data_IF_441603173117
#
_entry.id   IF_441603173117
#
_cell.length_a   1.000
_cell.length_b   1.000
_cell.length_c   1.000
_cell.angle_alpha   90.00
_cell.angle_beta   90.00
_cell.angle_gamma   90.00
#
_symmetry.space_group_name_H-M   'P 1'
#
loop_
_entity.id
_entity.type
_entity.pdbx_description
1 polymer ?
#
# COMPACT_ATOMS: atom_id res chain seq x y z
N UNK A 1 -19.24 13.58 23.45
CA UNK A 1 -17.92 13.15 23.56
C UNK A 1 -16.86 13.57 22.45
N UNK A 2 -16.00 14.43 22.70
CA UNK A 2 -15.04 15.01 21.88
C UNK A 2 -13.94 14.13 21.70
N UNK A 3 -13.89 13.26 19.95
CA UNK A 3 -12.88 12.47 20.22
C UNK A 3 -12.02 12.82 19.75
N UNK A 4 -10.54 12.42 20.60
CA UNK A 4 -9.07 13.19 20.50
C UNK A 4 -8.96 13.67 18.94
N UNK A 5 -8.78 14.74 18.28
CA UNK A 5 -8.38 15.51 17.35
C UNK A 5 -6.73 14.49 16.32
N UNK A 6 -6.45 13.57 17.16
CA UNK A 6 -5.33 12.85 16.84
C UNK A 6 -5.65 12.21 15.68
N UNK A 7 -5.59 12.52 14.51
CA UNK A 7 -5.45 11.53 13.22
C UNK A 7 -6.58 11.37 12.30
N UNK A 8 -8.05 12.28 12.71
CA UNK A 8 -9.44 12.16 11.62
C UNK A 8 -9.34 13.17 11.48
N UNK A 9 -8.54 13.51 10.76
CA UNK A 9 -8.12 15.16 10.08
C UNK A 9 -8.28 14.82 8.26
N UNK A 10 -8.94 14.78 7.65
CA UNK A 10 -9.19 14.54 6.21
C UNK A 10 -8.28 15.98 5.00
N UNK A 11 -7.32 15.20 4.08
CA UNK A 11 -6.06 16.53 3.91
C UNK A 11 -6.35 17.70 3.68
N UNK A 12 -7.97 17.79 3.03
CA UNK A 12 -8.40 19.42 2.85
C UNK A 12 -8.34 20.12 4.53
N UNK A 13 -8.49 19.13 5.23
CA UNK A 13 -8.72 19.90 6.77
C UNK A 13 -7.65 20.18 7.28
N UNK A 14 -6.66 19.28 7.13
CA UNK A 14 -5.07 19.31 7.45
C UNK A 14 -4.43 21.30 6.81
N UNK A 15 -5.36 20.96 5.81
CA UNK A 15 -4.82 22.15 4.72
C UNK A 15 -5.31 23.48 5.48
N UNK A 16 -6.53 23.28 5.55
CA UNK A 16 -7.27 24.68 6.51
C UNK A 16 -7.01 24.68 7.91
N UNK A 17 -6.49 23.47 8.76
CA UNK A 17 -5.63 24.21 9.64
C UNK A 17 -3.78 24.37 10.10
N UNK A 18 -3.50 24.29 8.63
CA UNK A 18 -2.27 24.39 8.24
C UNK A 18 -2.49 26.21 7.73
N UNK A 19 -3.11 26.35 7.15
CA UNK A 19 -3.78 27.99 6.83
C UNK A 19 -4.01 28.76 7.93
N UNK A 20 -5.18 28.57 8.84
CA UNK A 20 -5.10 28.59 10.21
C UNK A 20 -4.04 29.10 11.02
N UNK A 21 -3.13 28.09 11.70
CA UNK A 21 -2.00 28.02 12.12
C UNK A 21 -1.43 29.83 11.97
N UNK A 22 -0.94 29.76 10.44
CA UNK A 22 -0.40 30.83 10.03
C UNK A 22 -1.12 32.23 9.97
N UNK A 23 -2.11 32.10 10.19
CA UNK A 23 -3.22 33.08 10.47
C UNK A 23 -2.67 34.27 11.61
N UNK A 24 -2.38 35.74 10.99
CA UNK A 24 -1.95 36.63 11.74
C UNK A 24 -3.39 36.88 12.71
N UNK A 25 -4.53 36.87 12.46
CA UNK A 25 -5.71 37.71 12.77
C UNK A 25 -6.88 36.57 12.65
N UNK A 26 -6.35 35.81 13.66
CA UNK A 26 -7.52 34.31 14.39
C UNK A 26 -8.74 35.47 14.81
N UNK A 27 -9.72 34.05 14.18
CA UNK A 27 -10.88 35.06 14.69
C UNK A 27 -11.09 34.08 16.24
N UNK A 28 -12.37 35.10 16.90
CA UNK A 28 -12.17 34.37 18.09
C UNK A 28 -12.36 32.71 18.80
N UNK A 29 -12.89 32.47 17.42
CA UNK A 29 -13.24 30.59 17.78
C UNK A 29 -11.90 30.17 17.30
N UNK A 30 -11.11 30.52 16.57
CA UNK A 30 -10.00 30.00 16.12
C UNK A 30 -9.19 30.15 17.01
N UNK A 31 -8.90 31.55 17.89
CA UNK A 31 -7.97 31.47 19.40
C UNK A 31 -8.60 30.37 20.36
N UNK A 32 -9.72 30.10 20.34
CA UNK A 32 -10.53 29.41 21.40
C UNK A 32 -10.09 27.89 21.27
N UNK A 33 -9.94 27.45 19.81
CA UNK A 33 -9.56 26.24 19.62
C UNK A 33 -7.86 26.31 19.89
N UNK A 34 -7.07 27.16 19.20
CA UNK A 34 -5.37 26.83 19.53
C UNK A 34 -5.33 26.98 21.04
N UNK A 35 -5.83 27.19 21.55
CA UNK A 35 -5.90 27.56 22.98
C UNK A 35 -6.07 26.52 23.78
N UNK A 36 -6.68 25.13 23.40
CA UNK A 36 -7.43 24.15 24.21
C UNK A 36 -7.00 23.00 23.20
N UNK A 37 -6.52 23.02 22.11
CA UNK A 37 -5.57 21.82 21.98
C UNK A 37 -4.30 22.58 20.91
N UNK A 38 -3.07 22.76 21.26
CA UNK A 38 -2.25 23.26 21.17
C UNK A 38 -1.44 22.47 19.84
N UNK A 39 -1.81 22.32 18.57
CA UNK A 39 -1.11 21.53 17.39
C UNK A 39 0.05 22.07 17.46
N UNK A 40 1.12 21.56 17.21
CA UNK A 40 2.68 21.89 16.65
C UNK A 40 2.57 21.97 15.09
N UNK A 41 3.36 23.11 14.56
CA UNK A 41 3.70 22.84 12.78
C UNK A 41 3.90 21.80 12.51
N UNK A 42 5.20 20.76 13.41
CA UNK A 42 5.59 19.94 13.09
C UNK A 42 4.66 18.58 13.04
N UNK A 43 3.62 18.57 13.92
CA UNK A 43 2.21 17.78 13.83
C UNK A 43 1.55 17.77 12.84
N UNK A 44 0.97 19.14 12.58
CA UNK A 44 0.32 19.56 10.98
C UNK A 44 1.03 19.21 9.71
N UNK A 45 2.30 18.98 9.58
CA UNK A 45 3.04 18.71 9.11
C UNK A 45 3.63 16.86 8.83
N UNK A 46 3.51 16.71 10.10
CA UNK A 46 3.20 15.00 10.17
C UNK A 46 2.35 14.83 9.24
N UNK A 47 0.98 15.09 9.63
CA UNK A 47 -0.48 14.55 8.86
C UNK A 47 -0.44 14.56 7.76
N UNK A 48 0.05 16.12 7.34
CA UNK A 48 -0.21 16.31 5.83
C UNK A 48 0.81 15.34 4.77
N UNK A 49 2.01 14.84 5.83
CA UNK A 49 3.01 13.71 4.71
C UNK A 49 2.07 12.83 4.88
N UNK A 50 1.72 12.09 6.11
CA UNK A 50 0.86 10.83 5.89
C UNK A 50 -0.39 11.03 5.00
N UNK A 51 -1.06 11.70 4.76
CA UNK A 51 -2.23 12.29 4.23
C UNK A 51 -1.85 12.30 2.37
N UNK A 52 -0.52 12.65 2.31
CA UNK A 52 -0.25 12.22 1.22
C UNK A 52 0.86 11.35 0.92
N UNK A 53 0.70 10.52 1.41
CA UNK A 53 1.83 9.25 1.42
C UNK A 53 0.59 8.19 0.98
N UNK A 54 -0.69 8.47 1.68
CA UNK A 54 -1.73 7.41 1.34
C UNK A 54 -2.53 8.05 -0.08
N UNK A 55 -2.73 9.18 -0.65
CA UNK A 55 -3.32 9.57 -1.91
C UNK A 55 -1.72 8.63 -2.87
N UNK A 56 -0.71 8.19 -2.38
CA UNK A 56 0.84 7.94 -3.49
C UNK A 56 0.98 9.51 -3.91
N UNK A 57 0.65 10.46 -3.41
CA UNK A 57 1.78 11.93 -3.55
C UNK A 57 2.88 12.39 -3.17
N UNK A 58 3.44 11.19 -3.64
CA UNK A 58 5.39 11.10 -2.95
C UNK A 58 6.02 12.23 -3.16
N UNK A 59 5.74 12.67 -4.18
CA UNK A 59 6.77 14.33 -3.98
C UNK A 59 6.47 15.12 -2.88
N UNK A 60 5.40 15.51 -2.99
CA UNK A 60 4.39 16.16 -2.16
C UNK A 60 4.50 15.94 -0.99
N UNK A 61 4.59 14.81 -0.33
CA UNK A 61 4.84 13.91 0.90
C UNK A 61 6.08 13.95 1.67
N UNK A 62 6.90 13.71 0.27
CA UNK A 62 8.69 14.43 0.83
C UNK A 62 8.35 15.54 1.56
N UNK A 63 8.34 16.96 0.59
CA UNK A 63 8.13 18.43 0.83
C UNK A 63 7.33 18.33 1.96
N UNK A 64 6.37 17.54 2.45
CA UNK A 64 5.80 18.12 3.78
C UNK A 64 6.83 17.16 4.96
N UNK A 65 7.60 16.37 5.06
CA UNK A 65 8.36 15.55 5.91
C UNK A 65 9.31 16.75 6.17
N UNK A 66 10.36 17.06 4.78
CA UNK A 66 11.27 18.25 4.33
C UNK A 66 11.21 19.26 5.47
N UNK A 67 9.83 19.83 5.44
CA UNK A 67 9.41 21.18 5.88
C UNK A 67 9.35 21.22 7.95
N UNK A 68 9.00 19.84 8.16
CA UNK A 68 9.44 19.79 9.33
C UNK A 68 10.89 18.73 10.15
N UNK A 69 11.76 18.37 8.85
CA UNK A 69 12.99 18.20 9.38
C UNK A 69 13.08 16.57 9.62
N UNK A 70 11.63 15.59 10.04
CA UNK A 70 12.03 14.55 10.40
C UNK A 70 10.75 13.79 10.21
N UNK A 71 10.77 12.41 10.13
CA UNK A 71 9.48 11.70 9.93
C UNK A 71 9.36 10.62 10.69
N UNK A 72 8.60 9.51 10.72
CA UNK A 72 9.15 8.18 11.59
C UNK A 72 9.87 7.07 10.79
N UNK A 73 10.29 6.53 11.38
CA UNK A 73 10.78 5.27 10.60
C UNK A 73 9.76 4.33 10.52
N UNK A 74 10.05 3.48 8.98
CA UNK A 74 9.32 2.46 9.30
C UNK A 74 9.99 1.37 9.51
N UNK A 75 8.87 0.08 9.76
CA UNK A 75 8.87 -0.93 11.03
C UNK A 75 9.75 -1.87 9.79
N UNK A 76 9.02 -2.31 8.79
CA UNK A 76 10.30 -3.17 8.05
C UNK A 76 10.46 -2.02 6.81
N UNK A 77 11.41 -3.11 5.56
CA UNK A 77 11.40 -2.64 4.51
C UNK A 77 10.14 -2.89 3.21
N UNK A 78 9.87 -1.91 2.91
CA UNK A 78 8.25 -1.78 2.06
C UNK A 78 8.91 -2.31 0.96
N UNK A 79 10.42 -2.32 0.57
CA UNK A 79 10.53 -3.10 -0.63
C UNK A 79 10.99 -4.34 -0.93
N UNK A 80 10.87 -5.38 0.56
CA UNK A 80 11.23 -6.65 0.19
C UNK A 80 9.65 -7.22 0.06
N UNK A 81 10.17 -8.23 -0.75
CA UNK A 81 8.59 -9.19 -1.19
C UNK A 81 9.17 -10.59 -1.34
N UNK A 82 7.59 -11.32 -0.02
CA UNK A 82 7.88 -12.20 -0.37
C UNK A 82 7.02 -13.33 -1.26
N UNK A 83 6.79 -14.49 -1.59
CA UNK A 83 5.84 -15.41 -2.11
C UNK A 83 4.52 -15.61 -1.10
N UNK A 84 5.25 -15.95 0.22
CA UNK A 84 4.13 -16.00 1.31
C UNK A 84 4.42 -14.82 2.01
N UNK A 85 2.98 -14.07 2.03
CA UNK A 85 3.38 -12.64 3.25
C UNK A 85 3.30 -13.14 4.22
N UNK A 86 4.35 -12.67 5.40
CA UNK A 86 4.06 -12.85 6.89
C UNK A 86 4.65 -11.34 7.22
N UNK A 87 3.66 -10.75 7.75
CA UNK A 87 3.58 -9.30 8.38
C UNK A 87 4.26 -9.26 9.61
N UNK A 88 3.92 -10.45 10.52
CA UNK A 88 4.42 -10.82 11.77
C UNK A 88 6.00 -11.00 11.34
N UNK A 89 6.37 -11.93 10.44
CA UNK A 89 7.68 -12.53 10.45
C UNK A 89 8.39 -11.37 10.27
N UNK A 90 8.20 -10.73 9.26
CA UNK A 90 8.66 -9.43 8.45
C UNK A 90 9.16 -8.14 9.78
N UNK A 91 8.61 -7.99 10.55
CA UNK A 91 8.46 -7.02 11.71
C UNK A 91 9.00 -7.55 12.77
N UNK A 92 8.93 -8.95 12.91
CA UNK A 92 9.96 -9.74 13.68
C UNK A 92 11.73 -9.66 13.66
N UNK A 93 11.61 -10.07 11.80
CA UNK A 93 13.17 -10.63 11.71
C UNK A 93 13.57 -8.94 10.51
N UNK A 94 13.25 -8.43 10.17
CA UNK A 94 13.89 -7.15 9.40
C UNK A 94 13.16 -5.77 9.86
N UNK A 95 14.41 -5.06 10.72
CA UNK A 95 14.12 -3.79 10.99
C UNK A 95 14.43 -3.38 9.82
N UNK A 96 13.63 -2.38 9.50
CA UNK A 96 13.22 -0.69 8.38
C UNK A 96 14.28 -0.18 9.15
N UNK A 97 14.94 0.41 7.70
CA UNK A 97 16.18 1.50 7.68
C UNK A 97 15.47 3.01 7.56
N UNK A 98 14.31 3.08 6.59
CA UNK A 98 13.91 3.91 6.12
C UNK A 98 12.57 5.00 6.97
N UNK A 99 12.80 5.98 7.08
CA UNK A 99 12.24 7.17 7.28
C UNK A 99 10.83 7.31 6.49
N UNK A 100 9.86 7.57 6.78
CA UNK A 100 8.69 7.89 5.70
C UNK A 100 9.18 9.20 4.37
N UNK A 101 9.98 9.71 5.44
CA UNK A 101 10.67 11.01 4.16
C UNK A 101 11.19 10.10 3.24
N UNK A 102 12.07 8.91 3.77
CA UNK A 102 13.48 8.44 2.44
C UNK A 102 12.25 7.13 1.78
N UNK A 103 11.32 6.80 2.07
CA UNK A 103 10.34 6.58 1.41
C UNK A 103 9.73 7.37 0.11
N UNK A 104 8.93 8.08 1.14
CA UNK A 104 8.38 8.95 -0.17
C UNK A 104 9.52 9.81 -1.19
N UNK A 105 10.53 9.83 -1.04
CA UNK A 105 11.74 10.21 -2.07
C UNK A 105 11.93 9.42 -3.24
N UNK A 106 12.50 7.79 -2.52
CA UNK A 106 12.59 6.64 -2.95
C UNK A 106 11.55 6.47 -4.30
N UNK A 107 9.96 6.37 -3.47
CA UNK A 107 8.73 6.43 -4.11
C UNK A 107 8.53 6.94 -5.68
N UNK A 108 8.71 8.13 -5.44
CA UNK A 108 9.03 9.37 -6.36
C UNK A 108 10.03 9.06 -7.50
N UNK A 109 11.04 8.63 -7.03
CA UNK A 109 12.12 8.66 -7.87
C UNK A 109 12.25 7.48 -8.64
N UNK A 110 11.41 6.42 -8.34
CA UNK A 110 11.16 5.07 -8.68
C UNK A 110 10.31 5.15 -9.26
N UNK A 111 8.84 6.18 -9.59
CA UNK A 111 8.02 5.93 -10.65
C UNK A 111 8.79 7.06 -11.92
N UNK A 112 9.87 8.00 -11.39
CA UNK A 112 10.41 8.55 -12.45
C UNK A 112 11.08 7.92 -13.20
N UNK A 113 11.93 7.07 -12.44
CA UNK A 113 12.93 5.89 -13.83
C UNK A 113 11.60 4.69 -14.60
N UNK A 114 10.95 4.50 -13.73
CA UNK A 114 9.51 3.86 -14.63
C UNK A 114 8.88 4.64 -15.35
N UNK A 115 8.46 5.09 -15.51
CA UNK A 115 8.26 6.13 -16.65
C UNK A 115 8.94 6.12 -17.91
N UNK A 116 10.19 6.14 -17.38
CA UNK A 116 11.17 6.03 -18.23
C UNK A 116 11.85 4.87 -18.83
N UNK A 117 11.19 4.05 -18.34
CA UNK A 117 10.85 2.56 -19.02
C UNK A 117 12.44 1.87 -18.08
N UNK A 118 12.99 2.32 -16.98
CA UNK A 118 14.11 1.32 -16.29
C UNK A 118 12.73 0.17 -15.32
N UNK A 119 12.54 -0.85 -16.15
CA UNK A 119 12.03 -2.02 -15.48
C UNK A 119 12.56 -2.89 -14.28
N UNK A 120 13.55 -2.53 -13.52
CA UNK A 120 14.04 -2.79 -11.66
C UNK A 120 13.26 -1.90 -10.67
N UNK A 121 13.23 -0.20 -11.59
CA UNK A 121 12.23 0.70 -10.61
C UNK A 121 11.04 0.33 -11.22
N UNK A 122 10.36 -0.07 -12.22
CA UNK A 122 9.25 -0.42 -11.87
C UNK A 122 8.61 -1.28 -11.23
N UNK A 123 9.72 -2.54 -11.20
CA UNK A 123 9.11 -3.38 -10.07
C UNK A 123 9.30 -3.05 -8.64
N UNK A 124 10.56 -2.33 -8.52
CA UNK A 124 10.43 -1.87 -6.90
C UNK A 124 9.08 -0.96 -6.80
N UNK A 125 9.01 -0.21 -7.40
CA UNK A 125 7.80 1.31 -7.21
C UNK A 125 6.43 0.29 -7.10
N UNK A 126 6.14 -1.00 -7.63
CA UNK A 126 4.95 -1.97 -7.70
C UNK A 126 5.40 -2.67 -5.88
N UNK A 127 6.60 -3.10 -5.68
CA UNK A 127 6.30 -3.25 -4.29
C UNK A 127 6.12 -2.43 -3.89
N UNK A 128 6.51 -1.97 -3.88
CA UNK A 128 6.15 -0.13 -2.54
C UNK A 128 5.10 -0.09 -2.13
N UNK A 129 4.04 0.00 -3.65
CA UNK A 129 2.82 0.26 -3.34
C UNK A 129 1.88 -0.67 -3.10
N UNK A 130 2.39 -1.95 -3.44
CA UNK A 130 1.91 -3.06 -2.71
C UNK A 130 2.00 -3.30 -0.86
N UNK A 131 3.81 -3.06 -0.38
CA UNK A 131 3.65 -2.86 0.96
C UNK A 131 3.17 -1.90 1.56
N UNK A 132 2.42 -1.13 1.29
CA UNK A 132 2.02 -0.05 2.14
C UNK A 132 0.40 -0.53 2.32
N UNK A 133 0.19 -1.27 1.42
CA UNK A 133 -1.22 -1.43 1.53
C UNK A 133 -1.38 -2.44 2.41
N UNK A 134 -3.08 -2.60 3.24
CA UNK A 134 -3.53 -3.86 3.45
C UNK A 134 -3.05 -5.57 3.83
N UNK A 135 -2.50 -5.65 2.81
CA UNK A 135 -2.21 -7.05 2.24
C UNK A 135 0.02 -7.21 2.39
N UNK A 136 0.41 -5.68 2.95
CA UNK A 136 1.74 -5.86 2.89
C UNK A 136 2.25 -5.85 4.17
N UNK A 137 3.82 -5.76 4.22
CA UNK A 137 4.58 -5.62 5.28
C UNK A 137 4.80 -4.22 5.98
N UNK A 138 4.77 -3.68 5.14
CA UNK A 138 4.80 -2.03 5.40
C UNK A 138 3.45 -1.10 5.95
N UNK A 139 2.86 -1.19 6.18
CA UNK A 139 1.41 -0.69 6.67
C UNK A 139 1.51 0.69 7.46
N UNK A 140 2.70 0.65 8.52
CA UNK A 140 2.96 1.59 9.18
C UNK A 140 3.47 2.96 8.40
N UNK A 141 3.73 2.72 7.05
CA UNK A 141 4.26 3.83 6.65
C UNK A 141 2.13 5.06 6.00
N UNK A 142 1.15 4.12 6.07
CA UNK A 142 0.59 4.92 6.16
C UNK A 142 -0.26 5.12 7.74
N UNK A 143 -0.57 6.24 8.27
CA UNK A 143 -1.06 5.95 9.41
C UNK A 143 -2.59 5.64 9.33
N UNK A 144 -2.21 4.65 10.77
CA UNK A 144 -4.16 4.31 11.25
C UNK A 144 -5.08 4.80 10.97
N UNK A 145 -4.99 6.15 11.83
CA UNK A 145 -6.38 6.93 11.35
C UNK A 145 -6.95 7.52 10.03
N UNK A 146 -5.95 7.04 9.21
CA UNK A 146 -5.95 7.10 7.45
C UNK A 146 -6.79 5.98 6.81
N UNK A 147 -6.14 4.87 7.49
CA UNK A 147 -6.64 3.50 6.84
C UNK A 147 -8.27 3.16 7.38
N UNK A 148 -9.16 4.05 8.14
CA UNK A 148 -10.37 4.21 8.53
C UNK A 148 -10.89 5.30 8.25
N UNK A 149 -10.63 6.12 7.41
CA UNK A 149 -11.23 7.11 6.84
C UNK A 149 -11.96 7.00 5.94
N UNK A 150 -13.35 7.28 6.44
CA UNK A 150 -14.88 7.21 5.51
C UNK A 150 -14.34 7.83 3.96
N UNK A 151 -14.30 9.08 4.14
CA UNK A 151 -14.17 10.05 2.82
C UNK A 151 -13.26 9.41 1.95
N UNK A 152 -12.46 8.74 2.29
CA UNK A 152 -12.00 7.98 0.65
C UNK A 152 -12.88 6.82 0.36
N UNK A 153 -13.90 7.32 -1.09
CA UNK A 153 -14.99 6.98 -1.62
C UNK A 153 -14.51 4.96 -1.51
N UNK A 154 -12.85 4.99 -1.68
CA UNK A 154 -12.25 3.56 -1.83
C UNK A 154 -10.53 3.34 -0.64
N UNK A 155 -10.39 3.33 -0.05
CA UNK A 155 -9.38 3.72 0.92
C UNK A 155 -8.15 3.07 0.16
N UNK A 156 -6.97 3.69 -0.35
CA UNK A 156 -5.78 3.31 -0.98
C UNK A 156 -5.51 2.85 -0.47
N UNK A 157 -5.59 2.38 0.93
CA UNK A 157 -4.89 1.22 2.16
C UNK A 157 -5.51 -0.23 1.71
N UNK A 158 -6.70 -0.50 1.27
CA UNK A 158 -7.22 -1.58 1.06
C UNK A 158 -7.05 -1.84 -0.53
N UNK A 159 -7.44 -0.89 -1.72
CA UNK A 159 -7.21 -0.69 -3.14
C UNK A 159 -6.00 -1.83 -3.45
N UNK A 160 -6.45 -2.57 -4.38
CA UNK A 160 -4.86 -3.52 -5.13
C UNK A 160 -5.20 -2.76 -6.82
N UNK A 161 -5.38 -1.33 -6.80
CA UNK A 161 -5.73 -0.54 -8.31
C UNK A 161 -4.33 0.29 -8.59
N UNK A 162 -3.99 0.93 -7.48
CA UNK A 162 -2.82 1.39 -7.83
C UNK A 162 -1.76 0.13 -7.83
N UNK A 163 -1.14 -0.79 -7.21
CA UNK A 163 0.00 -1.96 -6.90
C UNK A 163 -0.58 -2.69 -8.60
N UNK A 164 -1.67 -3.28 -8.52
CA UNK A 164 -1.98 -4.06 -9.95
C UNK A 164 -1.68 -3.05 -11.35
N UNK A 165 -1.94 -2.04 -11.46
CA UNK A 165 -1.24 -1.14 -12.53
C UNK A 165 0.08 -1.14 -12.55
N UNK A 166 0.74 -0.50 -11.38
CA UNK A 166 2.26 -0.59 -11.38
C UNK A 166 3.02 -2.28 -12.08
N UNK A 167 2.49 -2.88 -11.63
CA UNK A 167 2.79 -4.11 -11.76
C UNK A 167 2.58 -4.81 -13.24
N UNK A 168 1.41 -4.05 -13.66
CA UNK A 168 1.23 -3.94 -15.08
C UNK A 168 2.55 -3.51 -15.64
N UNK A 169 2.42 -2.60 -15.45
CA UNK A 169 3.67 -1.79 -16.15
C UNK A 169 5.21 -1.89 -16.07
N UNK A 170 5.39 -2.46 -15.02
CA UNK A 170 6.18 -3.80 -14.57
C UNK A 170 6.57 -4.76 -15.22
N UNK A 171 5.35 -5.78 -15.48
CA UNK A 171 5.71 -6.95 -16.48
C UNK A 171 5.96 -6.47 -18.34
N UNK A 172 5.63 -5.19 -18.55
CA UNK A 172 5.65 -4.68 -19.62
C UNK A 172 7.20 -4.56 -20.21
N UNK A 173 7.67 -3.82 -19.00
CA UNK A 173 9.03 -3.53 -19.31
C UNK A 173 10.47 -4.83 -18.27
N UNK A 174 9.56 -5.90 -17.74
CA UNK A 174 10.60 -6.82 -17.22
C UNK A 174 10.95 -8.10 -18.35
N UNK A 175 12.20 -8.32 -18.13
CA UNK A 175 13.41 -8.86 -18.95
C UNK A 175 13.16 -10.37 -18.66
N UNK A 176 13.29 -11.07 -19.74
CA UNK A 176 13.39 -12.61 -19.16
C UNK A 176 11.77 -13.36 -19.12
N UNK A 177 12.37 -14.34 -18.91
CA UNK A 177 10.86 -15.34 -18.29
C UNK A 177 10.70 -15.27 -16.77
N UNK A 178 11.75 -15.15 -16.26
CA UNK A 178 12.01 -15.56 -14.52
C UNK A 178 11.19 -14.32 -14.17
N UNK A 179 11.86 -12.95 -14.81
CA UNK A 179 11.38 -11.57 -13.86
C UNK A 179 9.73 -11.48 -14.65
N UNK A 180 9.21 -11.69 -15.18
CA UNK A 180 7.70 -11.58 -15.91
C UNK A 180 6.57 -13.31 -14.95
N UNK A 181 8.07 -14.15 -14.54
CA UNK A 181 6.80 -15.05 -14.10
C UNK A 181 7.00 -14.82 -12.35
N UNK A 182 7.51 -14.06 -12.12
CA UNK A 182 7.48 -12.76 -10.62
C UNK A 182 6.74 -12.09 -10.83
N UNK A 183 6.51 -11.17 -12.31
CA UNK A 183 5.29 -10.18 -11.82
C UNK A 183 4.25 -10.70 -11.75
N UNK A 184 3.70 -11.84 -12.91
CA UNK A 184 2.59 -12.23 -12.90
C UNK A 184 1.97 -13.20 -11.86
N UNK A 185 3.11 -13.44 -11.05
CA UNK A 185 2.55 -13.93 -9.47
C UNK A 185 1.87 -12.57 -8.41
N UNK A 186 2.81 -11.45 -8.38
CA UNK A 186 2.60 -10.33 -7.91
C UNK A 186 0.94 -10.03 -8.33
N UNK A 187 0.68 -9.68 -9.34
CA UNK A 187 -0.01 -9.73 -10.22
C UNK A 187 -1.66 -10.21 -9.88
N UNK A 188 -1.20 -11.90 -9.88
CA UNK A 188 -2.23 -12.61 -9.21
C UNK A 188 -2.76 -12.49 -7.95
N UNK A 189 -1.32 -12.31 -7.68
CA UNK A 189 -1.90 -11.80 -5.77
C UNK A 189 -2.78 -10.73 -5.72
N UNK A 190 -2.57 -9.87 -6.49
CA UNK A 190 -3.72 -8.40 -6.38
C UNK A 190 -4.77 -9.09 -6.81
N UNK A 191 -4.75 -9.87 -7.47
CA UNK A 191 -6.03 -10.45 -8.21
C UNK A 191 -6.78 -10.87 -7.13
N UNK A 192 -6.16 -11.82 -6.24
CA UNK A 192 -6.82 -12.07 -4.93
C UNK A 192 -7.29 -11.86 -3.94
N UNK A 193 -6.64 -10.84 -3.66
CA UNK A 193 -6.38 -9.65 -2.80
C UNK A 193 -7.97 -8.78 -3.03
N UNK A 194 -8.27 -8.71 -4.48
CA UNK A 194 -9.74 -7.78 -5.15
C UNK A 194 -10.56 -8.78 -4.84
N UNK A 195 -10.27 -9.73 -5.02
CA UNK A 195 -11.65 -10.92 -4.91
C UNK A 195 -12.06 -11.30 -3.14
N UNK A 196 -10.90 -11.19 -2.98
CA UNK A 196 -11.33 -10.85 -0.93
C UNK A 196 -12.25 -10.10 -0.62
N UNK A 197 -11.80 -8.71 -1.06
CA UNK A 197 -12.21 -7.16 -0.25
C UNK A 197 -13.75 -7.47 -1.03
N UNK A 198 -13.78 -7.91 -2.43
CA UNK A 198 -15.43 -7.47 -2.86
C UNK A 198 -16.36 -8.84 -2.01
N UNK A 199 -15.89 -10.04 -1.90
CA UNK A 199 -16.80 -10.85 -1.21
C UNK A 199 -16.72 -10.55 0.15
N UNK A 200 -15.92 -9.83 0.84
CA UNK A 200 -15.79 -9.37 1.93
C UNK A 200 -16.79 -8.38 2.49
N UNK A 201 -16.77 -7.30 0.72
CA UNK A 201 -18.24 -6.50 0.86
C UNK A 201 -19.67 -7.16 1.03
N UNK A 202 -20.03 -8.55 0.61
CA UNK A 202 -20.83 -9.35 1.03
C UNK A 202 -21.14 -10.15 2.36
N UNK A 203 -19.97 -10.04 3.06
CA UNK A 203 -19.81 -10.37 4.78
C UNK A 203 -18.65 -10.45 5.43
N UNK A 204 -18.69 -8.81 5.93
CA UNK A 204 -18.22 -8.97 7.03
C UNK A 204 -17.81 -9.76 8.19
N UNK A 205 -19.10 -10.94 8.56
CA UNK A 205 -19.27 -11.85 9.07
C UNK A 205 -18.42 -13.55 8.79
N UNK A 206 -17.98 -13.44 7.47
CA UNK A 206 -17.18 -14.42 6.61
C UNK A 206 -15.71 -14.18 7.25
N UNK A 207 -15.08 -14.01 7.70
CA UNK A 207 -13.44 -13.46 8.14
C UNK A 207 -13.39 -14.52 9.45
N UNK A 208 -14.08 -14.64 10.37
CA UNK A 208 -14.38 -15.18 11.14
C UNK A 208 -15.44 -16.70 11.53
N UNK A 209 -16.11 -16.81 10.49
CA UNK A 209 -16.89 -18.43 10.49
C UNK A 209 -16.09 -19.59 9.78
N UNK A 210 -16.73 -20.53 10.17
CA UNK A 210 -15.93 -21.86 10.00
C UNK A 210 -16.69 -22.18 8.34
N UNK A 211 -17.75 -21.42 7.70
CA UNK A 211 -18.33 -21.70 6.82
C UNK A 211 -18.23 -20.86 5.53
N UNK A 212 -17.37 -20.62 5.17
CA UNK A 212 -16.89 -20.08 3.97
C UNK A 212 -17.13 -21.12 2.53
N UNK A 213 -18.35 -21.26 1.88
CA UNK A 213 -18.48 -21.97 0.42
C UNK A 213 -17.46 -21.58 -0.72
N UNK A 214 -16.07 -20.90 -0.19
CA UNK A 214 -15.93 -20.52 -1.07
C UNK A 214 -14.72 -21.19 -2.08
N UNK A 215 -14.78 -22.41 -2.81
CA UNK A 215 -14.20 -22.46 -3.54
C UNK A 215 -13.30 -21.10 -4.64
N UNK A 216 -11.73 -20.77 -3.73
CA UNK A 216 -11.35 -19.64 -4.67
C UNK A 216 -10.92 -19.72 -5.86
N UNK A 217 -11.02 -20.83 -6.34
CA UNK A 217 -10.18 -21.20 -7.88
C UNK A 217 -11.88 -20.99 -8.79
N UNK A 218 -12.66 -20.82 -8.42
CA UNK A 218 -14.29 -20.96 -9.24
C UNK A 218 -14.30 -19.29 -10.45
N UNK A 219 -13.77 -17.94 -9.62
CA UNK A 219 -13.71 -17.39 -10.44
C UNK A 219 -12.37 -16.76 -11.25
N UNK A 220 -12.97 -16.90 -12.51
CA UNK A 220 -11.83 -16.52 -13.74
C UNK A 220 -11.65 -15.36 -13.83
N UNK A 221 -12.86 -14.69 -13.18
CA UNK A 221 -11.91 -12.98 -13.63
C UNK A 221 -10.55 -12.67 -12.50
N UNK A 222 -10.34 -13.37 -11.58
CA UNK A 222 -9.17 -12.70 -10.47
C UNK A 222 -8.23 -13.99 -10.55
N UNK A 223 -8.49 -15.06 -11.89
CA UNK A 223 -7.53 -16.02 -12.59
C UNK A 223 -6.45 -15.32 -13.47
N UNK A 224 -6.87 -14.53 -13.85
CA UNK A 224 -6.16 -14.96 -15.64
C UNK A 224 -4.51 -14.70 -15.09
N UNK A 225 -3.91 -14.15 -14.00
CA UNK A 225 -2.37 -14.21 -14.14
C UNK A 225 -1.87 -15.08 -13.94
N UNK A 226 -2.57 -15.99 -13.19
CA UNK A 226 -2.47 -17.46 -12.58
C UNK A 226 -2.45 -18.69 -14.02
N UNK A 227 -3.47 -18.22 -14.84
CA UNK A 227 -3.57 -18.95 -15.75
C UNK A 227 -2.81 -18.85 -16.70
N UNK A 228 -2.19 -17.06 -17.10
CA UNK A 228 -0.52 -17.19 -17.62
C UNK A 228 0.49 -17.49 -17.16
N UNK A 229 0.92 -17.25 -15.82
CA UNK A 229 1.44 -18.23 -15.06
C UNK A 229 1.84 -19.65 -15.64
N UNK A 230 0.21 -20.24 -15.13
CA UNK A 230 0.57 -21.87 -15.72
C UNK A 230 0.67 -22.01 -17.41
N UNK A 231 0.18 -21.15 -18.04
CA UNK A 231 0.29 -22.27 -19.48
C UNK A 231 1.63 -21.06 -20.15
N UNK A 232 2.28 -20.78 -19.54
CA UNK A 232 3.14 -19.57 -20.61
C UNK A 232 4.72 -19.69 -19.79
N UNK A 233 4.99 -20.26 -18.63
CA UNK A 233 5.98 -20.22 -17.88
C UNK A 233 6.38 -20.82 -17.03
N UNK A 234 5.66 -22.10 -17.08
CA UNK A 234 5.63 -23.28 -16.23
C UNK A 234 7.50 -23.80 -16.29
N UNK A 235 7.84 -23.49 -17.30
CA UNK A 235 9.44 -24.08 -17.44
C UNK A 235 10.23 -23.05 -16.72
N UNK A 236 10.11 -21.96 -16.10
CA UNK A 236 10.87 -20.96 -14.99
C UNK A 236 11.44 -21.74 -13.95
N UNK A 237 11.75 -21.47 -12.88
CA UNK A 237 12.65 -22.00 -11.46
C UNK A 237 11.55 -21.36 -10.55
N UNK A 238 11.29 -19.97 -10.85
CA UNK A 238 10.19 -18.90 -10.23
C UNK A 238 9.00 -19.77 -10.25
N UNK A 239 8.12 -20.75 -11.24
CA UNK A 239 6.86 -21.14 -11.04
C UNK A 239 7.13 -22.43 -10.30
N UNK A 240 8.37 -23.31 -10.54
CA UNK A 240 8.28 -23.88 -9.77
C UNK A 240 8.57 -23.94 -7.76
N UNK A 241 8.84 -22.66 -7.77
CA UNK A 241 9.20 -22.00 -6.24
C UNK A 241 7.90 -21.80 -5.87
N UNK A 242 6.89 -20.92 -6.71
CA UNK A 242 5.45 -20.34 -6.39
C UNK A 242 4.98 -21.81 -6.50
N UNK A 243 4.92 -22.68 -6.94
CA UNK A 243 3.86 -23.89 -6.96
C UNK A 243 4.28 -24.90 -5.62
N UNK A 244 5.46 -25.04 -5.25
CA UNK A 244 5.86 -25.34 -4.07
C UNK A 244 5.19 -24.40 -2.82
N UNK A 245 5.61 -23.43 -2.99
CA UNK A 245 5.38 -22.40 -1.75
C UNK A 245 3.74 -21.76 -1.21
N UNK A 246 3.08 -21.72 -2.81
CA UNK A 246 2.24 -21.37 -2.45
C UNK A 246 0.74 -22.20 -2.67
N UNK A 247 -0.36 -22.04 -1.69
CA UNK A 247 -0.88 -23.47 -1.46
C UNK A 247 -2.33 -23.40 -2.67
N UNK A 248 -2.69 -21.89 -2.77
CA UNK A 248 -3.75 -21.01 -3.80
C UNK A 248 -3.17 -21.52 -5.06
N UNK A 249 -1.81 -21.23 -5.23
CA UNK A 249 -1.45 -21.45 -6.95
C UNK A 249 -1.21 -22.98 -6.80
N UNK A 250 -0.75 -23.94 -6.51
CA UNK A 250 -0.67 -25.24 -6.27
C UNK A 250 -2.37 -25.81 -6.59
N UNK A 251 -3.14 -25.59 -5.79
CA UNK A 251 -4.67 -25.68 -6.19
C UNK A 251 -5.23 -25.31 -7.48
N UNK A 252 -4.98 -23.96 -7.98
CA UNK A 252 -4.89 -23.51 -8.99
C UNK A 252 -4.70 -24.45 -10.37
N UNK A 253 -3.18 -24.79 -10.29
CA UNK A 253 -2.53 -25.78 -11.28
C UNK A 253 -3.30 -26.99 -10.94
N UNK A 254 -3.88 -27.60 -10.23
CA UNK A 254 -4.55 -28.94 -9.80
C UNK A 254 -5.61 -29.19 -10.57
N UNK A 255 -6.19 -27.90 -10.21
CA UNK A 255 -7.71 -27.97 -10.74
C UNK A 255 -8.20 -27.63 -12.19
N UNK A 256 -7.10 -26.73 -12.79
CA UNK A 256 -7.34 -26.16 -14.64
C UNK A 256 -6.11 -27.01 -15.17
#
# INVERSE_FOLDING_TARGET
MYRSVEGDLSYPEIVMLEKSYHNKEKSLIERLIWKKEPISLSQIGEWKGDALLAMHRFEEAAIAYKGIGRSQFLITDPFLIHVVDCHDCDHRDVLGTLSRLQFAEKMHALNSKAQNGDAQAALEYANGLYNITWFGNSRDAINSSLQEAEELEVSTFYSMDAPYAAYERALKLAPGKEKKAFVLFMLAKCEQNRFEMKENEISYTAYYGDDLPCDPVKNQEFRKNFALLKSSYANTEFYKLVLKECSYFEHYVRVH
#
